data_IF_370704574336
#
_entry.id   IF_370704574336
#
_cell.length_a   1.000
_cell.length_b   1.000
_cell.length_c   1.000
_cell.angle_alpha   90.00
_cell.angle_beta   90.00
_cell.angle_gamma   90.00
#
_symmetry.space_group_name_H-M   'P 1'
#
loop_
_entity.id
_entity.type
_entity.pdbx_description
1 polymer ?
#
# COMPACT_ATOMS: atom_id res chain seq x y z
N UNK A 1 32.66 59.24 -3.87
CA UNK A 1 33.86 58.76 -4.42
C UNK A 1 33.79 58.67 -6.23
N UNK A 2 34.16 60.07 -7.04
CA UNK A 2 33.36 60.26 -8.29
C UNK A 2 34.46 59.66 -9.23
N UNK A 3 33.83 58.59 -10.07
CA UNK A 3 34.91 57.87 -11.13
C UNK A 3 35.04 58.70 -11.79
N UNK A 4 36.39 58.54 -12.05
CA UNK A 4 36.76 59.68 -13.07
C UNK A 4 36.91 58.72 -14.44
N UNK A 5 35.97 59.24 -15.65
CA UNK A 5 35.93 58.50 -16.60
C UNK A 5 36.68 58.59 -17.47
N UNK A 6 37.31 56.81 -17.95
CA UNK A 6 38.97 56.32 -18.74
C UNK A 6 38.59 56.64 -20.03
N UNK A 7 38.71 58.27 -20.05
CA UNK A 7 38.78 58.73 -21.73
C UNK A 7 39.66 57.46 -22.67
N UNK A 8 39.62 57.24 -23.69
CA UNK A 8 40.00 56.55 -24.61
C UNK A 8 40.90 57.78 -25.53
N UNK A 9 41.54 57.35 -26.17
CA UNK A 9 42.37 57.88 -27.96
C UNK A 9 41.47 58.19 -28.37
N UNK A 10 40.02 57.78 -28.76
CA UNK A 10 39.26 57.98 -29.97
C UNK A 10 38.12 59.13 -29.38
N UNK A 11 37.73 59.00 -27.87
CA UNK A 11 37.46 60.17 -27.19
C UNK A 11 37.95 61.52 -26.85
N UNK A 12 39.54 61.22 -27.36
CA UNK A 12 39.89 62.70 -27.20
C UNK A 12 39.88 62.58 -29.01
N UNK A 13 39.74 62.04 -29.70
CA UNK A 13 40.20 62.47 -31.42
C UNK A 13 38.49 63.19 -31.71
N UNK A 14 37.45 62.63 -30.88
CA UNK A 14 36.06 63.52 -30.76
C UNK A 14 36.01 64.39 -30.51
N UNK A 15 36.48 64.68 -29.22
CA UNK A 15 36.39 65.98 -28.65
C UNK A 15 37.48 66.75 -29.09
N UNK A 16 38.53 66.47 -30.06
CA UNK A 16 38.92 67.54 -30.57
C UNK A 16 38.59 68.04 -31.66
N UNK A 17 38.17 67.50 -32.40
CA UNK A 17 37.54 67.62 -33.55
C UNK A 17 35.80 68.30 -33.28
N UNK A 18 35.26 67.84 -32.11
CA UNK A 18 33.65 68.67 -32.11
C UNK A 18 34.67 70.32 -31.48
N UNK A 19 35.67 70.28 -31.24
CA UNK A 19 36.28 71.64 -30.79
C UNK A 19 36.88 72.53 -32.15
N UNK A 20 37.43 71.92 -32.85
CA UNK A 20 38.27 72.79 -34.12
C UNK A 20 36.55 72.11 -35.19
N UNK A 21 35.97 71.81 -35.44
CA UNK A 21 34.93 71.86 -36.40
C UNK A 21 35.43 70.68 -36.95
N UNK A 22 36.77 71.28 -38.08
CA UNK A 22 37.44 70.36 -38.76
C UNK A 22 38.63 69.99 -38.67
N UNK A 23 40.01 69.61 -38.53
CA UNK A 23 41.17 69.61 -38.26
C UNK A 23 41.87 68.31 -39.24
N UNK A 24 43.02 68.78 -39.97
CA UNK A 24 43.94 68.09 -40.68
C UNK A 24 44.67 66.85 -39.86
N UNK A 25 44.74 65.47 -40.41
CA UNK A 25 44.83 64.49 -39.75
C UNK A 25 46.13 64.59 -39.19
N UNK A 26 47.03 64.85 -40.08
CA UNK A 26 48.46 65.57 -39.32
C UNK A 26 48.94 66.41 -38.69
N UNK A 27 47.65 67.31 -38.25
CA UNK A 27 47.36 68.39 -37.00
C UNK A 27 46.68 67.52 -35.86
N UNK A 28 45.66 66.68 -36.14
CA UNK A 28 45.02 65.80 -35.02
C UNK A 28 46.45 64.56 -34.59
N UNK A 29 46.94 64.24 -35.21
CA UNK A 29 48.24 62.96 -35.11
C UNK A 29 49.23 64.11 -33.60
N UNK A 30 49.65 65.20 -34.03
CA UNK A 30 50.64 65.80 -32.97
C UNK A 30 49.87 66.19 -31.99
N UNK A 31 48.14 66.77 -32.05
CA UNK A 31 47.78 66.69 -30.93
C UNK A 31 47.28 65.95 -29.65
N UNK A 32 46.65 64.81 -30.39
CA UNK A 32 47.05 63.45 -29.66
C UNK A 32 47.96 62.84 -29.25
N UNK A 33 49.04 62.96 -29.80
CA UNK A 33 50.53 62.14 -29.21
C UNK A 33 50.83 60.88 -29.74
N UNK A 34 50.32 60.90 -30.92
CA UNK A 34 50.43 59.20 -31.55
C UNK A 34 50.42 59.81 -32.69
N UNK A 35 50.93 58.23 -33.70
CA UNK A 35 50.83 58.45 -35.05
C UNK A 35 49.79 58.77 -36.21
N UNK A 36 50.26 58.99 -37.25
CA UNK A 36 48.75 59.65 -38.59
C UNK A 36 48.72 58.17 -38.66
N UNK A 37 48.31 57.44 -38.85
CA UNK A 37 48.07 55.67 -39.13
C UNK A 37 47.40 55.34 -38.21
N UNK A 38 47.53 55.31 -36.63
CA UNK A 38 46.82 55.13 -35.46
C UNK A 38 45.35 56.41 -36.12
N UNK A 39 45.73 57.37 -35.77
CA UNK A 39 44.51 58.53 -36.41
C UNK A 39 43.88 57.63 -37.55
N UNK A 40 44.39 57.71 -38.83
CA UNK A 40 43.62 57.23 -39.67
C UNK A 40 42.76 55.89 -39.31
N UNK A 41 43.26 54.91 -38.35
CA UNK A 41 42.68 53.26 -38.46
C UNK A 41 41.27 54.10 -37.23
N UNK A 42 41.57 55.27 -36.39
CA UNK A 42 40.51 55.75 -35.52
C UNK A 42 39.35 56.45 -36.30
N UNK A 43 39.99 57.52 -37.32
CA UNK A 43 39.04 57.70 -38.21
C UNK A 43 37.99 56.90 -39.15
N UNK A 44 38.66 56.08 -39.23
CA UNK A 44 37.84 55.19 -40.45
C UNK A 44 37.20 54.26 -39.95
N UNK A 45 37.34 54.15 -38.61
CA UNK A 45 36.21 53.15 -38.04
C UNK A 45 35.40 54.60 -37.26
N UNK A 46 35.21 55.52 -36.91
CA UNK A 46 34.37 56.73 -36.54
C UNK A 46 33.56 56.97 -37.95
N UNK A 47 34.65 56.30 -39.04
CA UNK A 47 33.27 57.36 -40.18
C UNK A 47 32.77 55.93 -40.85
N UNK A 48 33.12 54.83 -40.48
CA UNK A 48 32.03 53.63 -41.06
C UNK A 48 31.00 53.55 -39.56
N UNK A 49 30.38 54.49 -38.45
CA UNK A 49 30.24 54.37 -37.36
C UNK A 49 29.08 56.19 -37.28
N UNK A 50 29.38 56.32 -38.89
CA UNK A 50 29.47 57.60 -39.58
C UNK A 50 29.28 58.91 -38.63
N UNK A 51 30.21 59.24 -37.54
CA UNK A 51 30.41 60.12 -36.40
C UNK A 51 31.53 61.04 -37.05
N UNK A 52 32.02 61.05 -38.08
CA UNK A 52 32.95 61.89 -38.28
C UNK A 52 32.71 62.16 -40.26
N UNK A 53 33.19 62.36 -40.87
CA UNK A 53 34.07 62.37 -42.68
C UNK A 53 35.15 62.92 -42.60
N UNK A 54 35.99 61.42 -43.36
CA UNK A 54 37.22 62.01 -43.71
C UNK A 54 37.05 62.60 -45.23
N UNK A 55 37.96 63.93 -45.05
CA UNK A 55 37.42 64.35 -46.57
C UNK A 55 39.10 64.76 -47.60
N UNK A 56 39.25 64.23 -48.35
CA UNK A 56 40.85 63.45 -49.34
C UNK A 56 41.29 65.21 -50.22
N UNK A 57 41.22 66.24 -49.31
CA UNK A 57 41.99 67.06 -50.16
C UNK A 57 43.38 66.54 -50.85
N UNK A 58 43.31 67.54 -51.99
CA UNK A 58 44.43 67.30 -53.10
C UNK A 58 45.71 67.67 -52.50
N UNK A 59 46.33 68.01 -51.26
CA UNK A 59 47.42 67.74 -50.83
C UNK A 59 47.04 67.73 -49.01
N UNK A 60 45.83 67.74 -48.68
CA UNK A 60 45.69 66.85 -47.19
C UNK A 60 44.89 65.91 -46.69
N UNK A 61 44.61 65.25 -45.87
CA UNK A 61 43.09 64.62 -45.34
C UNK A 61 42.66 65.08 -44.11
N UNK A 62 41.63 65.64 -44.19
CA UNK A 62 40.77 66.42 -43.17
C UNK A 62 39.29 65.88 -42.36
N UNK A 63 39.74 65.79 -41.28
CA UNK A 63 38.38 65.29 -40.36
C UNK A 63 37.90 66.29 -39.65
N UNK A 64 36.19 65.79 -40.28
CA UNK A 64 35.29 66.92 -40.53
C UNK A 64 34.21 66.22 -39.24
N UNK A 65 33.67 67.09 -38.35
CA UNK A 65 32.91 66.41 -37.26
C UNK A 65 31.38 66.07 -38.43
N UNK A 66 30.81 64.82 -38.16
CA UNK A 66 29.94 64.45 -39.43
C UNK A 66 28.38 65.06 -38.31
N UNK A 67 27.91 66.23 -38.49
CA UNK A 67 26.85 66.60 -37.36
C UNK A 67 25.69 65.85 -38.30
N UNK A 68 24.99 64.41 -37.83
CA UNK A 68 24.06 64.24 -38.14
C UNK A 68 22.97 65.42 -38.66
N UNK A 69 22.82 65.57 -39.99
CA UNK A 69 21.49 66.60 -40.42
C UNK A 69 20.55 66.53 -39.16
N UNK A 70 19.30 67.42 -39.14
CA UNK A 70 18.36 66.94 -38.39
C UNK A 70 17.46 65.93 -39.32
N UNK A 71 17.88 66.22 -40.61
CA UNK A 71 16.87 64.67 -41.51
C UNK A 71 17.24 63.47 -41.41
N UNK A 72 18.68 63.09 -41.02
CA UNK A 72 19.33 61.88 -40.87
C UNK A 72 19.20 61.28 -39.14
N UNK A 73 18.66 62.59 -38.16
CA UNK A 73 18.37 62.59 -37.29
C UNK A 73 17.18 61.98 -36.91
N UNK A 74 16.10 62.46 -37.49
CA UNK A 74 14.72 62.31 -38.03
C UNK A 74 14.56 60.90 -38.62
N UNK A 75 15.21 60.35 -39.58
CA UNK A 75 15.29 58.93 -40.50
C UNK A 75 15.87 57.96 -39.79
N UNK A 76 16.74 57.91 -38.95
CA UNK A 76 17.53 56.59 -37.42
C UNK A 76 16.59 56.61 -36.63
N UNK A 77 15.92 58.42 -35.70
CA UNK A 77 14.93 58.11 -35.17
C UNK A 77 13.16 57.22 -35.83
N UNK A 78 12.76 57.67 -37.00
CA UNK A 78 11.76 56.76 -37.26
C UNK A 78 12.41 55.88 -38.15
N UNK A 79 12.83 55.15 -37.73
CA UNK A 79 13.27 53.76 -38.03
C UNK A 79 13.28 53.03 -36.94
N UNK A 80 14.09 53.86 -35.63
CA UNK A 80 14.54 53.14 -34.61
C UNK A 80 12.86 53.15 -33.71
N UNK A 81 11.86 54.00 -33.89
CA UNK A 81 10.24 54.16 -33.44
C UNK A 81 9.60 52.95 -34.12
N UNK A 82 9.92 52.85 -35.32
CA UNK A 82 9.33 51.29 -36.14
C UNK A 82 10.14 50.15 -35.79
N UNK A 83 11.24 49.73 -35.72
CA UNK A 83 11.70 48.38 -35.04
C UNK A 83 11.07 48.30 -34.01
N UNK A 84 11.25 49.45 -32.62
CA UNK A 84 10.60 49.37 -30.98
C UNK A 84 9.04 49.34 -31.54
N UNK A 85 8.27 49.33 -32.45
CA UNK A 85 7.01 49.50 -32.23
C UNK A 85 7.02 47.72 -33.04
N UNK A 86 7.57 47.70 -33.48
CA UNK A 86 7.54 45.88 -34.14
C UNK A 86 7.90 45.18 -33.00
N UNK A 87 8.92 45.03 -32.35
CA UNK A 87 9.41 44.41 -31.35
C UNK A 87 7.97 44.85 -30.09
N UNK A 88 7.39 46.03 -29.62
CA UNK A 88 6.54 45.88 -28.86
C UNK A 88 5.15 45.05 -29.15
N UNK A 89 4.97 45.14 -30.42
CA UNK A 89 3.80 44.32 -30.73
C UNK A 89 4.24 42.74 -30.76
N UNK A 90 5.69 41.82 -31.44
CA UNK A 90 6.28 41.24 -31.35
C UNK A 90 5.98 40.38 -29.74
N UNK A 91 5.99 41.77 -28.77
CA UNK A 91 6.34 41.05 -26.99
C UNK A 91 4.48 40.87 -26.86
N UNK A 92 4.05 41.23 -27.26
CA UNK A 92 2.49 41.71 -26.72
C UNK A 92 2.05 40.63 -27.28
N UNK A 93 1.69 39.76 -28.70
CA UNK A 93 1.38 39.02 -29.55
C UNK A 93 1.92 37.34 -28.61
N UNK A 94 3.27 38.05 -28.24
CA UNK A 94 3.66 36.54 -26.89
C UNK A 94 2.93 36.69 -26.23
N UNK A 95 2.61 37.63 -24.90
CA UNK A 95 1.77 37.61 -24.13
C UNK A 95 -0.02 37.40 -24.17
N UNK A 96 -0.47 37.75 -25.42
CA UNK A 96 -1.85 36.83 -25.82
C UNK A 96 -2.14 35.70 -26.29
N UNK A 97 -0.61 35.63 -27.02
CA UNK A 97 -0.53 33.78 -27.44
C UNK A 97 -0.29 32.93 -25.68
N UNK A 98 0.26 33.61 -24.80
CA UNK A 98 0.55 32.62 -23.50
C UNK A 98 -0.65 32.78 -22.36
N UNK A 99 -1.74 33.89 -22.88
CA UNK A 99 -3.08 33.83 -22.34
C UNK A 99 -3.89 33.21 -22.83
N UNK A 100 -3.77 32.54 -24.27
CA UNK A 100 -4.16 31.44 -24.37
C UNK A 100 -4.06 30.34 -24.38
N UNK A 101 -2.50 29.73 -24.25
CA UNK A 101 -2.14 28.77 -23.44
C UNK A 101 -2.49 28.39 -22.16
N UNK A 102 -2.51 29.36 -21.62
CA UNK A 102 -2.97 29.51 -20.11
C UNK A 102 -4.67 29.31 -20.02
N UNK A 103 -5.46 29.63 -20.94
CA UNK A 103 -7.04 29.10 -20.85
C UNK A 103 -7.15 27.45 -20.62
N UNK A 104 -5.94 26.71 -21.84
CA UNK A 104 -5.75 25.68 -22.43
C UNK A 104 -5.28 24.59 -20.59
N UNK A 105 -4.41 25.86 -20.14
CA UNK A 105 -3.90 24.83 -19.09
C UNK A 105 -4.96 25.04 -17.77
N UNK A 106 -5.91 25.87 -17.85
CA UNK A 106 -6.88 26.50 -16.25
C UNK A 106 -7.66 25.05 -17.00
N UNK A 107 -8.00 24.91 -17.88
CA UNK A 107 -9.16 23.78 -18.48
C UNK A 107 -8.82 22.42 -17.94
N UNK A 108 -7.29 22.06 -18.36
CA UNK A 108 -6.61 20.64 -17.77
C UNK A 108 -6.33 21.16 -16.49
N UNK A 109 -6.23 21.89 -15.63
CA UNK A 109 -6.21 21.70 -14.29
C UNK A 109 -8.06 22.03 -13.66
N UNK A 110 -8.81 21.77 -14.32
CA UNK A 110 -10.33 21.72 -14.13
C UNK A 110 -10.29 20.20 -14.06
N UNK A 111 -9.97 19.64 -15.24
CA UNK A 111 -9.97 18.35 -15.78
C UNK A 111 -9.63 17.40 -14.40
N UNK A 112 -8.30 17.89 -14.24
CA UNK A 112 -7.61 17.18 -12.92
C UNK A 112 -8.42 17.29 -11.89
N UNK A 113 -8.71 18.57 -11.37
CA UNK A 113 -9.52 19.13 -10.22
C UNK A 113 -10.09 17.69 -10.46
N UNK A 114 -11.55 17.39 -11.35
CA UNK A 114 -12.71 16.57 -11.08
C UNK A 114 -12.01 15.15 -11.29
N UNK A 115 -11.04 14.85 -11.71
CA UNK A 115 -10.61 13.54 -11.35
C UNK A 115 -10.12 13.16 -10.62
N UNK A 116 -9.36 14.00 -9.46
CA UNK A 116 -9.01 14.15 -7.97
C UNK A 116 -9.97 13.83 -7.11
N UNK A 117 -11.48 14.51 -7.53
CA UNK A 117 -12.66 14.70 -6.71
C UNK A 117 -13.00 13.11 -7.29
N UNK A 118 -13.04 12.05 -8.10
CA UNK A 118 -13.60 11.16 -8.46
C UNK A 118 -12.66 9.55 -8.04
N UNK A 119 -11.54 9.94 -7.87
CA UNK A 119 -10.16 9.45 -7.40
C UNK A 119 -10.78 9.39 -5.87
N UNK A 120 -10.71 10.49 -5.45
CA UNK A 120 -11.33 10.54 -4.13
C UNK A 120 -12.33 9.73 -3.30
N UNK A 121 -13.52 9.60 -3.90
CA UNK A 121 -14.39 8.95 -3.59
C UNK A 121 -14.16 7.36 -3.98
N UNK A 122 -13.01 7.02 -4.99
CA UNK A 122 -13.10 5.58 -5.72
C UNK A 122 -12.06 5.24 -4.31
N UNK A 123 -11.33 6.04 -3.74
CA UNK A 123 -10.10 5.23 -2.56
C UNK A 123 -10.52 5.50 -1.13
N UNK A 124 -11.82 6.48 -1.09
CA UNK A 124 -12.73 6.42 -0.16
C UNK A 124 -13.45 4.71 0.17
N UNK A 125 -13.83 4.12 -1.10
CA UNK A 125 -14.55 2.99 -1.18
C UNK A 125 -13.54 2.12 -0.75
N UNK A 126 -12.78 1.78 -2.21
CA UNK A 126 -11.25 1.52 -1.42
C UNK A 126 -11.04 0.82 0.10
N UNK A 127 -10.58 1.81 0.50
CA UNK A 127 -10.60 2.13 1.91
C UNK A 127 -11.19 1.55 3.11
N UNK A 128 -12.66 1.56 2.89
CA UNK A 128 -13.66 0.42 3.56
C UNK A 128 -13.35 -0.23 3.23
N UNK A 129 -13.65 -1.06 1.63
CA UNK A 129 -13.13 -2.75 1.89
C UNK A 129 -11.69 -3.07 2.81
N UNK A 130 -11.18 -2.03 2.51
CA UNK A 130 -9.48 -2.42 3.15
C UNK A 130 -9.80 -2.70 4.67
N UNK A 131 -10.43 -1.70 4.94
CA UNK A 131 -10.64 -1.81 6.53
C UNK A 131 -12.18 -3.12 6.91
N UNK A 132 -13.01 -3.28 6.27
CA UNK A 132 -13.75 -5.07 6.25
C UNK A 132 -12.72 -6.29 6.13
N UNK A 133 -11.72 -5.96 5.23
CA UNK A 133 -10.88 -7.09 5.08
C UNK A 133 -10.18 -7.29 6.22
N UNK A 134 -9.85 -6.36 6.74
CA UNK A 134 -8.63 -6.18 7.88
C UNK A 134 -9.35 -6.85 9.07
N UNK A 135 -10.88 -6.48 9.51
CA UNK A 135 -11.80 -6.87 10.44
C UNK A 135 -11.93 -8.57 9.81
N UNK A 136 -12.21 -9.04 9.10
CA UNK A 136 -12.16 -10.36 8.54
C UNK A 136 -11.04 -11.18 8.62
N UNK A 137 -10.00 -10.81 9.03
CA UNK A 137 -8.58 -11.25 9.28
C UNK A 137 -8.79 -11.56 10.75
N UNK A 138 -8.62 -10.05 11.42
CA UNK A 138 -8.46 -10.44 13.07
C UNK A 138 -9.88 -11.59 13.57
N UNK A 139 -10.98 -11.21 12.85
CA UNK A 139 -12.12 -12.57 12.96
C UNK A 139 -11.77 -14.02 13.00
N UNK A 140 -10.93 -13.77 11.64
CA UNK A 140 -10.37 -15.44 11.65
C UNK A 140 -9.01 -15.55 12.66
N UNK A 141 -8.38 -14.93 12.78
CA UNK A 141 -7.01 -15.16 13.40
C UNK A 141 -7.90 -15.82 15.17
N UNK A 142 -8.72 -14.99 15.70
CA UNK A 142 -9.71 -15.48 17.13
C UNK A 142 -10.71 -16.94 16.83
N UNK A 143 -11.30 -16.70 15.36
CA UNK A 143 -11.75 -18.42 15.30
C UNK A 143 -10.51 -19.36 15.66
N UNK A 144 -9.16 -19.06 14.86
CA UNK A 144 -8.21 -20.36 14.73
C UNK A 144 -7.50 -20.19 16.03
N UNK A 145 -7.98 -19.61 16.88
CA UNK A 145 -7.24 -19.72 18.37
C UNK A 145 -8.33 -20.52 18.98
N UNK A 146 -9.48 -20.18 19.28
CA UNK A 146 -10.97 -20.94 19.68
C UNK A 146 -10.83 -21.72 18.97
N UNK A 147 -10.72 -23.02 18.20
CA UNK A 147 -10.41 -24.32 17.48
C UNK A 147 -9.67 -24.89 18.38
N UNK A 148 -8.41 -23.92 18.42
CA UNK A 148 -7.40 -24.78 19.09
C UNK A 148 -7.61 -24.96 20.71
N UNK A 149 -8.04 -24.05 21.07
CA UNK A 149 -8.28 -24.24 22.21
C UNK A 149 -8.93 -25.29 23.13
N UNK A 150 -10.69 -25.26 21.95
CA UNK A 150 -11.38 -26.53 22.32
C UNK A 150 -10.51 -27.88 21.48
N UNK A 151 -9.44 -28.10 20.77
CA UNK A 151 -9.41 -29.06 20.58
C UNK A 151 -7.94 -29.21 21.80
N UNK A 152 -7.49 -28.84 22.05
CA UNK A 152 -6.70 -28.96 23.37
C UNK A 152 -7.97 -29.60 24.35
N UNK A 153 -8.40 -28.49 24.90
CA UNK A 153 -9.94 -29.47 25.93
C UNK A 153 -10.62 -30.33 25.40
N UNK A 154 -10.80 -30.60 24.06
CA UNK A 154 -11.07 -32.57 23.98
C UNK A 154 -9.95 -33.46 23.66
N UNK A 155 -8.92 -33.28 23.61
CA UNK A 155 -7.76 -34.08 23.77
C UNK A 155 -7.83 -34.51 26.01
N UNK A 156 -7.83 -33.31 26.05
CA UNK A 156 -7.73 -33.92 27.97
C UNK A 156 -9.06 -34.37 28.26
N UNK A 157 -9.98 -34.26 27.88
CA UNK A 157 -11.45 -35.41 27.75
C UNK A 157 -11.61 -36.72 27.48
N UNK A 158 -10.33 -36.43 26.50
CA UNK A 158 -10.60 -37.76 25.60
C UNK A 158 -9.58 -38.87 26.91
N UNK A 159 -8.73 -38.34 27.07
CA UNK A 159 -7.52 -39.17 28.04
C UNK A 159 -8.28 -38.99 29.85
N UNK A 160 -9.06 -38.42 30.39
CA UNK A 160 -9.63 -38.72 30.88
C UNK A 160 -10.74 -39.68 31.14
N UNK A 161 -10.92 -39.66 29.58
CA UNK A 161 -12.60 -40.92 29.63
C UNK A 161 -11.54 -42.05 29.62
N UNK A 162 -10.41 -42.34 28.61
CA UNK A 162 -9.51 -43.62 28.83
C UNK A 162 -8.91 -43.77 29.73
N UNK A 163 -8.60 -43.23 31.13
CA UNK A 163 -8.20 -43.45 32.01
C UNK A 163 -9.32 -44.18 32.63
N UNK A 164 -10.31 -43.64 33.37
CA UNK A 164 -12.03 -44.32 33.31
C UNK A 164 -11.94 -45.35 33.28
N UNK A 165 -11.80 -45.33 31.61
CA UNK A 165 -12.15 -46.76 31.34
C UNK A 165 -11.28 -48.09 31.53
N UNK A 166 -9.99 -47.42 31.57
CA UNK A 166 -9.09 -48.71 32.02
C UNK A 166 -9.11 -48.83 33.52
N UNK A 167 -9.43 -47.43 33.96
CA UNK A 167 -9.52 -48.42 35.96
C UNK A 167 -10.85 -49.56 35.35
N UNK A 168 -11.85 -49.19 35.21
CA UNK A 168 -13.19 -50.34 35.29
C UNK A 168 -12.87 -51.53 34.66
N UNK A 169 -11.98 -51.32 33.44
CA UNK A 169 -11.70 -52.39 32.80
C UNK A 169 -10.92 -53.52 33.69
N UNK A 170 -9.65 -52.77 34.60
CA UNK A 170 -9.12 -53.52 35.50
C UNK A 170 -9.64 -53.92 36.55
N UNK A 171 -10.92 -53.15 37.00
CA UNK A 171 -11.69 -53.80 37.93
C UNK A 171 -12.85 -54.92 37.88
N UNK A 172 -12.91 -54.76 36.33
CA UNK A 172 -13.68 -55.96 36.06
C UNK A 172 -13.08 -57.29 35.26
N UNK A 173 -11.77 -56.96 35.19
CA UNK A 173 -10.81 -58.36 35.28
C UNK A 173 -10.44 -58.91 36.47
N UNK A 174 -10.08 -58.29 37.31
CA UNK A 174 -9.87 -59.21 38.87
C UNK A 174 -11.24 -59.34 39.33
N UNK A 175 -12.15 -58.78 39.06
CA UNK A 175 -14.02 -59.52 39.53
C UNK A 175 -14.04 -61.14 38.79
N UNK A 176 -13.56 -60.90 37.72
CA UNK A 176 -14.05 -62.48 36.64
C UNK A 176 -12.52 -63.44 37.36
N UNK A 177 -11.68 -62.83 38.04
CA UNK A 177 -10.62 -64.07 38.53
C UNK A 177 -11.28 -64.06 39.91
N UNK A 178 -11.78 -63.14 40.61
CA UNK A 178 -12.72 -63.59 41.86
C UNK A 178 -13.83 -64.55 41.61
N UNK A 179 -14.44 -64.37 40.41
CA UNK A 179 -15.66 -65.47 40.68
C UNK A 179 -14.88 -66.97 39.98
N UNK A 180 -13.98 -66.76 39.31
CA UNK A 180 -13.45 -68.06 38.66
C UNK A 180 -12.95 -68.77 39.88
N UNK A 181 -12.36 -68.44 40.85
CA UNK A 181 -12.19 -69.31 42.04
C UNK A 181 -13.06 -69.38 43.14
N UNK A 182 -14.02 -68.17 43.39
CA UNK A 182 -15.01 -69.05 44.20
C UNK A 182 -16.14 -70.45 43.04
N UNK A 183 -15.87 -70.50 41.57
CA UNK A 183 -17.02 -71.30 41.21
C UNK A 183 -15.74 -72.60 41.77
N UNK A 184 -13.91 -72.64 41.47
CA UNK A 184 -13.48 -73.72 41.72
C UNK A 184 -13.79 -74.39 43.17
N UNK A 185 -14.31 -73.32 44.43
CA UNK A 185 -14.02 -73.33 45.16
C UNK A 185 -15.73 -74.71 45.36
N UNK A 186 -16.70 -73.94 44.97
CA UNK A 186 -17.93 -74.40 45.07
C UNK A 186 -17.71 -75.79 44.61
N UNK A 187 -17.00 -76.08 43.36
CA UNK A 187 -16.69 -77.57 42.45
C UNK A 187 -16.58 -78.19 43.82
N UNK A 188 -15.16 -78.04 44.67
CA UNK A 188 -14.58 -78.60 45.28
C UNK A 188 -15.17 -78.98 46.76
N UNK A 189 -16.28 -78.15 47.41
CA UNK A 189 -17.21 -78.62 48.29
C UNK A 189 -18.31 -79.35 47.45
N UNK A 190 -18.59 -79.09 46.57
CA UNK A 190 -19.73 -79.90 46.19
C UNK A 190 -19.30 -81.41 45.94
N UNK A 191 -17.97 -81.38 45.52
CA UNK A 191 -17.64 -83.28 45.37
C UNK A 191 -17.15 -83.77 46.83
N UNK A 192 -17.07 -82.70 48.15
CA UNK A 192 -16.90 -83.61 49.25
C UNK A 192 -18.49 -83.54 50.26
N UNK A 193 -19.15 -83.04 49.38
CA UNK A 193 -20.96 -83.10 49.86
C UNK A 193 -21.43 -84.25 49.05
N UNK A 194 -20.89 -84.42 48.04
CA UNK A 194 -21.63 -85.84 47.33
C UNK A 194 -20.43 -87.19 47.98
N UNK A 195 -19.28 -86.88 48.57
CA UNK A 195 -18.59 -87.80 49.21
C UNK A 195 -19.35 -88.31 50.35
N UNK A 196 -20.06 -87.07 51.41
CA UNK A 196 -20.21 -87.32 52.56
C UNK A 196 -22.00 -87.70 52.47
N UNK A 197 -22.30 -87.20 51.28
CA UNK A 197 -23.88 -88.10 50.71
C UNK A 197 -23.70 -89.60 50.69
N UNK A 198 -22.83 -89.93 49.59
CA UNK A 198 -22.51 -90.58 49.65
C UNK A 198 -22.05 -91.95 50.83
N UNK A 199 -21.09 -91.24 52.03
CA UNK A 199 -20.82 -92.02 53.42
C UNK A 199 -22.11 -92.05 54.12
N UNK A 200 -23.27 -90.82 54.27
CA UNK A 200 -24.71 -90.86 54.77
C UNK A 200 -25.57 -91.84 54.38
N UNK A 201 -25.31 -92.06 52.80
CA UNK A 201 -26.86 -93.20 52.42
C UNK A 201 -25.70 -94.73 52.65
N UNK A 202 -24.41 -94.97 52.76
CA UNK A 202 -23.85 -96.05 53.34
C UNK A 202 -24.29 -96.21 54.63
N UNK A 203 -24.04 -94.89 55.56
CA UNK A 203 -24.17 -95.32 57.06
C UNK A 203 -25.86 -94.82 56.90
N UNK A 204 -27.43 -94.73 56.32
CA UNK A 204 -28.48 -95.19 56.03
C UNK A 204 -28.83 -96.24 55.66
N UNK A 205 -27.87 -97.00 55.05
CA UNK A 205 -28.45 -98.68 54.59
C UNK A 205 -27.67 -99.43 56.02
N UNK A 206 -26.98 -98.69 56.64
CA UNK A 206 -26.41 -99.55 57.43
C UNK A 206 -27.53 -99.42 58.66
N UNK A 207 -28.00 -98.18 59.02
CA UNK A 207 -28.80 -97.98 59.64
C UNK A 207 -30.21 -98.54 59.59
N UNK A 208 -30.65 -99.12 58.28
CA UNK A 208 -31.43 -99.89 58.21
C UNK A 208 -31.44 -101.33 58.51
N UNK A 209 -30.38 -102.10 57.83
CA UNK A 209 -29.83 -103.15 58.17
C UNK A 209 -30.11 -103.15 59.72
N UNK A 210 -29.56 -102.05 60.52
CA UNK A 210 -29.70 -102.10 62.04
C UNK A 210 -31.40 -101.96 62.53
N UNK A 211 -31.87 -100.79 61.50
CA UNK A 211 -33.52 -100.72 61.77
C UNK A 211 -34.15 -102.29 61.87
N UNK A 212 -33.25 -103.13 60.94
CA UNK A 212 -34.62 -104.81 60.87
C UNK A 212 -34.41 -104.90 62.20
N UNK A 213 -33.05 -104.90 62.83
CA UNK A 213 -32.61 -105.33 64.39
C UNK A 213 -33.37 -104.69 65.62
N UNK A 214 -33.77 -103.09 64.73
CA UNK A 214 -34.43 -102.44 65.82
C UNK A 214 -36.06 -102.31 65.50
N UNK A 215 -36.33 -102.78 64.44
CA UNK A 215 -37.57 -102.98 64.31
C UNK A 215 -38.56 -104.25 65.31
N UNK A 216 -37.52 -105.30 66.35
CA UNK A 216 -37.82 -106.02 66.72
C UNK A 216 -37.65 -105.20 68.38
N UNK A 217 -37.25 -103.96 68.68
CA UNK A 217 -37.35 -103.35 69.62
C UNK A 217 -37.88 -102.08 69.13
N UNK A 218 -39.52 -102.43 69.42
CA UNK A 218 -40.35 -101.04 69.24
C UNK A 218 -39.77 -99.67 69.48
N UNK A 219 -40.39 -98.45 68.74
CA UNK A 219 -41.29 -97.60 69.66
C UNK A 219 -40.44 -96.73 71.00
N UNK A 220 -39.47 -95.35 69.99
CA UNK A 220 -38.70 -94.44 70.77
C UNK A 220 -38.65 -93.29 69.86
N UNK A 221 -39.67 -92.18 69.61
CA UNK A 221 -38.97 -90.60 69.99
C UNK A 221 -38.24 -90.60 69.05
N UNK A 222 -38.23 -89.10 68.56
CA UNK A 222 -39.92 -88.32 67.96
C UNK A 222 -39.28 -86.96 66.93
N UNK A 223 -37.58 -86.24 67.66
CA UNK A 223 -37.56 -84.44 67.54
C UNK A 223 -36.54 -84.16 67.20
N UNK A 224 -36.76 -84.25 65.49
CA UNK A 224 -35.74 -83.51 64.83
C UNK A 224 -36.37 -82.41 63.74
N UNK A 225 -37.90 -82.40 63.25
CA UNK A 225 -38.57 -81.65 62.71
C UNK A 225 -37.88 -79.80 62.30
N UNK A 226 -37.31 -79.49 63.62
CA UNK A 226 -37.14 -78.38 63.73
C UNK A 226 -36.27 -77.61 63.02
N UNK A 227 -35.36 -77.78 61.79
CA UNK A 227 -33.87 -77.49 61.60
C UNK A 227 -34.00 -77.42 60.04
N UNK A 228 -35.09 -77.21 59.38
CA UNK A 228 -34.85 -77.39 57.66
C UNK A 228 -35.29 -75.55 57.30
N UNK A 229 -35.66 -74.85 58.26
CA UNK A 229 -36.65 -73.75 57.87
C UNK A 229 -35.90 -72.39 57.73
N UNK A 230 -34.09 -72.37 58.24
CA UNK A 230 -33.17 -71.51 58.12
C UNK A 230 -31.74 -71.51 57.09
N UNK A 231 -32.42 -72.51 56.54
CA UNK A 231 -31.25 -72.76 54.95
C UNK A 231 -31.71 -72.01 53.84
N UNK A 232 -32.73 -71.79 54.08
CA UNK A 232 -33.64 -71.31 52.35
C UNK A 232 -33.31 -69.91 52.13
N UNK A 233 -33.86 -69.26 53.73
CA UNK A 233 -34.13 -67.81 53.45
C UNK A 233 -32.15 -66.52 53.31
N UNK A 234 -31.55 -68.01 53.25
CA UNK A 234 -29.80 -67.32 52.95
C UNK A 234 -29.45 -67.35 51.32
N UNK A 235 -30.41 -68.12 50.30
CA UNK A 235 -29.86 -68.55 49.42
C UNK A 235 -30.59 -67.05 48.28
N UNK A 236 -31.57 -66.85 48.63
CA UNK A 236 -32.91 -65.78 48.12
C UNK A 236 -31.64 -64.18 48.17
N UNK A 237 -31.33 -64.03 49.25
CA UNK A 237 -31.04 -63.03 49.78
C UNK A 237 -29.76 -62.76 48.40
N UNK A 238 -28.85 -63.99 48.45
CA UNK A 238 -27.54 -63.70 47.12
C UNK A 238 -28.14 -63.51 45.92
N UNK A 239 -29.20 -64.36 45.53
CA UNK A 239 -29.85 -63.88 44.08
C UNK A 239 -30.54 -62.98 43.81
N UNK A 240 -30.97 -62.04 44.95
CA UNK A 240 -31.70 -60.59 45.10
C UNK A 240 -30.59 -59.59 44.10
N UNK A 241 -28.99 -59.77 44.65
CA UNK A 241 -28.19 -58.93 44.48
C UNK A 241 -27.16 -59.25 43.23
N UNK A 242 -27.19 -60.09 42.77
CA UNK A 242 -26.87 -60.64 41.29
C UNK A 242 -27.62 -59.78 40.60
N UNK A 243 -29.13 -60.18 40.67
CA UNK A 243 -30.09 -59.85 39.54
C UNK A 243 -30.01 -58.17 39.51
N UNK A 244 -29.74 -57.79 40.43
CA UNK A 244 -29.93 -56.05 40.50
C UNK A 244 -28.69 -55.66 39.65
N UNK A 245 -27.80 -56.38 39.42
CA UNK A 245 -25.85 -55.78 39.18
C UNK A 245 -26.24 -56.30 37.65
N UNK A 246 -27.10 -57.20 37.84
CA UNK A 246 -27.17 -57.27 35.85
C UNK A 246 -28.24 -56.99 35.80
N UNK A 247 -29.27 -56.26 36.62
CA UNK A 247 -30.22 -55.06 35.78
C UNK A 247 -29.90 -53.76 35.86
N UNK A 248 -29.04 -53.28 36.18
CA UNK A 248 -28.04 -51.81 36.02
C UNK A 248 -27.08 -52.42 35.00
N UNK A 249 -26.80 -53.28 34.93
CA UNK A 249 -25.34 -53.40 33.44
C UNK A 249 -26.39 -53.32 32.30
N UNK A 250 -27.97 -54.28 32.53
CA UNK A 250 -28.52 -54.13 31.19
C UNK A 250 -28.99 -53.26 30.90
N UNK A 251 -29.49 -52.34 31.75
CA UNK A 251 -30.28 -50.66 31.86
C UNK A 251 -28.97 -50.14 31.22
N UNK A 252 -27.64 -49.85 31.99
CA UNK A 252 -26.55 -49.05 31.56
C UNK A 252 -26.67 -49.63 29.61
N UNK A 253 -26.33 -50.63 29.43
CA UNK A 253 -25.98 -50.93 27.83
C UNK A 253 -26.84 -50.55 26.88
N UNK A 254 -28.25 -50.79 27.60
CA UNK A 254 -29.31 -50.55 26.33
C UNK A 254 -29.87 -49.42 26.52
N UNK A 255 -29.81 -47.99 27.42
CA UNK A 255 -30.49 -47.23 27.40
C UNK A 255 -29.38 -46.12 27.36
N UNK A 256 -28.12 -46.33 27.82
CA UNK A 256 -26.87 -45.83 27.43
C UNK A 256 -25.97 -45.72 25.95
N UNK A 257 -25.72 -47.05 25.88
CA UNK A 257 -24.80 -47.40 24.85
C UNK A 257 -25.61 -47.79 23.59
N UNK A 258 -26.78 -47.79 23.14
CA UNK A 258 -27.48 -48.06 21.95
C UNK A 258 -27.87 -46.74 21.72
N UNK A 259 -28.19 -45.64 22.52
CA UNK A 259 -28.97 -44.22 21.89
C UNK A 259 -27.66 -43.80 21.43
N UNK A 260 -26.11 -44.00 22.29
CA UNK A 260 -24.91 -43.12 22.05
C UNK A 260 -23.94 -44.10 20.73
N UNK A 261 -24.53 -45.21 20.81
CA UNK A 261 -23.40 -45.53 19.62
C UNK A 261 -24.61 -45.28 18.19
N UNK A 262 -25.65 -45.39 18.08
CA UNK A 262 -26.43 -44.87 17.19
C UNK A 262 -26.43 -43.15 16.91
N UNK A 263 -25.98 -42.54 17.75
CA UNK A 263 -25.84 -41.21 17.92
C UNK A 263 -24.12 -40.50 17.71
N UNK A 264 -23.62 -41.59 17.90
CA UNK A 264 -22.05 -41.54 17.42
C UNK A 264 -21.81 -41.75 16.20
N UNK A 265 -22.61 -43.07 15.16
CA UNK A 265 -22.73 -43.00 14.04
C UNK A 265 -23.43 -41.96 13.10
N UNK A 266 -24.46 -41.83 13.60
CA UNK A 266 -25.37 -40.27 13.15
C UNK A 266 -24.60 -38.79 13.04
N UNK A 267 -23.66 -38.87 14.27
CA UNK A 267 -22.90 -38.00 14.39
C UNK A 267 -21.76 -37.91 13.52
N UNK A 268 -21.42 -39.01 13.29
CA UNK A 268 -19.94 -39.66 12.43
C UNK A 268 -20.48 -39.21 11.12
N UNK A 269 -21.67 -39.43 10.68
CA UNK A 269 -22.01 -39.41 9.31
C UNK A 269 -22.53 -37.99 8.65
N UNK A 270 -23.16 -37.20 10.15
CA UNK A 270 -23.21 -35.46 10.44
C UNK A 270 -22.20 -34.79 9.98
N UNK A 271 -21.07 -35.32 10.85
CA UNK A 271 -19.87 -34.97 10.59
C UNK A 271 -19.31 -34.68 9.69
N UNK A 272 -19.29 -35.70 8.66
CA UNK A 272 -18.69 -35.68 7.73
C UNK A 272 -19.11 -34.84 6.74
N UNK A 273 -20.62 -35.48 6.39
CA UNK A 273 -21.88 -34.57 5.53
C UNK A 273 -21.07 -32.98 6.18
N UNK A 274 -21.27 -32.50 7.38
CA UNK A 274 -20.59 -31.43 7.97
C UNK A 274 -19.02 -30.71 7.78
N UNK A 275 -18.05 -31.55 7.67
CA UNK A 275 -17.02 -31.48 7.72
C UNK A 275 -16.72 -31.34 6.16
N UNK A 276 -17.22 -32.09 5.37
CA UNK A 276 -17.24 -32.34 3.65
C UNK A 276 -18.25 -30.82 2.98
N UNK A 277 -18.95 -30.63 3.51
CA UNK A 277 -19.72 -29.24 3.34
C UNK A 277 -19.05 -28.23 3.73
N UNK A 278 -18.40 -27.70 4.87
CA UNK A 278 -17.46 -27.51 5.49
C UNK A 278 -16.58 -26.80 4.35
N UNK A 279 -15.74 -27.95 4.28
CA UNK A 279 -14.71 -28.26 3.29
C UNK A 279 -14.76 -27.42 2.14
N UNK A 280 -15.96 -28.09 1.77
CA UNK A 280 -16.15 -27.62 0.19
C UNK A 280 -16.70 -25.96 0.26
N UNK A 281 -17.53 -25.53 1.51
CA UNK A 281 -17.77 -24.22 1.75
C UNK A 281 -16.08 -22.99 2.42
N UNK A 282 -15.03 -23.91 2.85
CA UNK A 282 -14.11 -23.97 3.18
C UNK A 282 -13.02 -23.80 1.89
N UNK A 283 -13.07 -24.72 1.39
CA UNK A 283 -11.99 -24.43 -0.36
C UNK A 283 -12.75 -23.36 -1.43
N UNK A 284 -14.01 -22.86 -1.42
CA UNK A 284 -14.59 -22.09 -2.36
C UNK A 284 -15.00 -20.90 -1.62
N UNK A 285 -14.70 -20.69 0.11
CA UNK A 285 -14.08 -19.62 0.87
C UNK A 285 -12.53 -18.73 0.04
N UNK A 286 -11.67 -20.38 0.15
CA UNK A 286 -10.47 -20.18 -0.08
C UNK A 286 -9.71 -19.64 -1.11
N UNK A 287 -10.80 -20.40 -1.86
CA UNK A 287 -10.15 -20.19 -4.08
C UNK A 287 -10.75 -18.58 -4.02
N UNK A 288 -11.92 -18.17 -2.97
CA UNK A 288 -12.08 -16.65 -3.42
C UNK A 288 -11.46 -15.99 -2.56
N UNK A 289 -10.57 -16.29 -1.29
CA UNK A 289 -9.72 -15.43 -0.33
C UNK A 289 -8.33 -15.25 -1.25
N UNK A 290 -8.09 -16.77 -2.22
CA UNK A 290 -6.50 -16.54 -2.85
C UNK A 290 -6.93 -15.28 -4.06
N UNK A 291 -8.22 -15.56 -4.58
CA UNK A 291 -8.32 -14.22 -5.82
C UNK A 291 -8.54 -12.91 -5.00
N UNK A 292 -8.63 -12.82 -3.73
CA UNK A 292 -8.94 -11.44 -3.41
C UNK A 292 -7.67 -11.45 -2.77
N UNK A 293 -6.92 -12.13 -2.19
CA UNK A 293 -5.36 -11.81 -1.76
C UNK A 293 -4.62 -11.42 -3.27
N UNK A 294 -4.55 -12.00 -4.58
CA UNK A 294 -3.80 -11.50 -5.59
C UNK A 294 -4.94 -10.40 -6.06
N UNK A 295 -6.56 -9.86 -6.27
CA UNK A 295 -6.63 -8.64 -6.14
C UNK A 295 -6.06 -7.32 -5.14
N UNK A 296 -5.96 -7.82 -3.93
CA UNK A 296 -5.50 -6.70 -2.91
C UNK A 296 -4.13 -6.22 -3.38
N UNK A 297 -2.93 -7.42 -3.87
CA UNK A 297 -2.32 -6.82 -4.51
C UNK A 297 -2.02 -6.54 -5.71
N UNK A 298 -2.91 -6.59 -6.54
CA UNK A 298 -3.45 -5.89 -7.70
C UNK A 298 -3.84 -4.73 -7.39
N UNK A 299 -4.63 -4.53 -6.27
CA UNK A 299 -4.83 -3.28 -5.92
C UNK A 299 -4.33 -1.96 -5.13
N UNK A 300 -3.75 -2.75 -4.46
CA UNK A 300 -2.62 -1.83 -4.11
C UNK A 300 -1.62 -1.38 -5.08
N UNK A 301 -0.94 -2.55 -6.08
CA UNK A 301 -0.06 -1.62 -6.97
C UNK A 301 -0.60 -0.98 -8.29
N UNK A 302 -2.30 -0.82 -8.18
CA UNK A 302 -2.92 0.33 -8.71
C UNK A 302 -3.34 1.64 -8.23
N UNK A 303 -3.37 1.47 -6.64
CA UNK A 303 -3.45 2.40 -5.70
C UNK A 303 -2.13 3.43 -5.95
N UNK A 304 -1.02 2.46 -5.53
CA UNK A 304 0.44 3.04 -5.72
C UNK A 304 0.92 3.92 -7.43
N UNK A 305 0.42 3.23 -8.32
CA UNK A 305 0.38 3.90 -9.36
C UNK A 305 -0.68 5.11 -9.77
N UNK A 306 -1.71 5.05 -9.25
CA UNK A 306 -2.51 6.39 -8.83
C UNK A 306 -1.95 7.11 -8.23
N UNK A 307 -1.28 7.10 -7.23
CA UNK A 307 -1.29 7.90 -6.05
C UNK A 307 0.50 8.54 -6.88
N UNK A 308 1.07 7.87 -7.75
CA UNK A 308 2.53 8.12 -8.37
C UNK A 308 1.90 8.71 -9.22
N UNK A 309 1.20 8.54 -10.08
CA UNK A 309 0.88 9.79 -11.23
C UNK A 309 -0.30 11.09 -10.81
N UNK A 310 -0.91 11.17 -9.42
CA UNK A 310 -1.56 11.99 -8.72
C UNK A 310 -0.13 12.89 -8.31
N UNK A 311 1.06 12.73 -7.25
CA UNK A 311 1.87 13.27 -7.01
C UNK A 311 2.82 13.67 -8.09
N UNK A 312 3.01 13.25 -9.04
CA UNK A 312 3.91 13.98 -10.51
C UNK A 312 3.12 14.83 -11.36
N UNK A 313 1.36 14.64 -11.02
CA UNK A 313 0.68 15.44 -11.64
C UNK A 313 0.43 16.76 -11.06
N UNK A 314 0.14 16.82 -9.75
CA UNK A 314 0.42 18.03 -9.00
C UNK A 314 1.57 18.98 -8.97
N UNK A 315 2.94 17.89 -9.25
CA UNK A 315 4.06 18.56 -9.05
C UNK A 315 4.28 19.82 -10.08
N UNK A 316 4.23 18.69 -11.64
CA UNK A 316 3.68 19.81 -13.15
C UNK A 316 2.97 20.55 -13.07
N UNK A 317 1.79 20.83 -12.44
CA UNK A 317 0.76 21.67 -12.26
C UNK A 317 1.51 22.97 -11.75
N UNK A 318 2.02 22.56 -10.68
CA UNK A 318 2.72 23.65 -9.39
C UNK A 318 3.78 24.48 -10.44
N UNK A 319 4.70 23.76 -10.88
CA UNK A 319 5.72 24.61 -11.80
C UNK A 319 5.05 24.86 -12.97
N UNK A 320 4.51 24.66 -13.78
CA UNK A 320 3.95 25.04 -14.59
C UNK A 320 3.04 26.69 -14.27
N UNK A 321 2.43 26.35 -13.25
CA UNK A 321 2.01 27.88 -12.68
C UNK A 321 2.70 28.47 -12.41
N UNK A 322 4.00 28.32 -11.86
CA UNK A 322 5.45 29.21 -11.18
C UNK A 322 6.01 29.99 -12.56
N UNK A 323 6.27 28.89 -13.81
CA UNK A 323 6.80 28.87 -14.65
C UNK A 323 6.37 30.12 -15.68
N UNK A 324 4.46 30.00 -15.92
CA UNK A 324 3.80 31.15 -16.60
C UNK A 324 3.82 32.32 -16.00
N UNK A 325 4.08 32.55 -14.15
CA UNK A 325 3.69 33.75 -13.78
C UNK A 325 5.54 34.61 -13.76
N UNK A 326 6.46 33.86 -13.99
CA UNK A 326 7.73 34.40 -14.09
C UNK A 326 7.83 34.79 -15.83
N UNK A 327 7.29 34.05 -16.79
CA UNK A 327 7.49 34.63 -17.93
C UNK A 327 6.42 35.92 -18.14
N UNK A 328 5.57 35.82 -17.89
CA UNK A 328 4.16 36.91 -17.84
C UNK A 328 5.46 37.85 -17.06
N UNK A 329 5.41 38.32 -16.02
CA UNK A 329 6.05 39.23 -15.31
C UNK A 329 7.54 39.41 -16.15
N UNK A 330 8.50 38.70 -16.36
CA UNK A 330 9.10 38.68 -17.64
C UNK A 330 9.29 39.73 -18.86
N UNK A 331 7.67 39.70 -19.54
CA UNK A 331 7.63 39.86 -20.66
C UNK A 331 6.88 41.19 -20.32
N UNK A 332 6.41 41.43 -19.05
CA UNK A 332 5.49 42.94 -18.69
C UNK A 332 7.07 43.80 -18.41
N UNK A 333 8.25 43.23 -18.30
CA UNK A 333 9.21 44.00 -17.28
C UNK A 333 9.90 44.24 -19.03
N UNK A 334 9.47 43.83 -20.08
CA UNK A 334 10.33 44.22 -20.96
C UNK A 334 9.71 44.55 -22.10
N UNK A 335 8.32 45.04 -22.12
CA UNK A 335 7.56 45.82 -22.51
C UNK A 335 8.04 47.69 -21.86
N UNK A 336 7.62 47.68 -20.20
CA UNK A 336 8.54 48.76 -19.41
C UNK A 336 9.59 48.91 -19.98
N UNK A 337 10.71 48.38 -20.05
CA UNK A 337 12.33 49.03 -20.61
C UNK A 337 11.83 49.04 -22.04
N UNK A 338 11.59 48.92 -22.90
CA UNK A 338 11.30 49.08 -24.43
C UNK A 338 10.17 50.30 -23.82
N UNK A 339 9.45 50.63 -22.91
CA UNK A 339 8.63 52.31 -23.54
C UNK A 339 9.64 52.98 -22.43
N UNK A 340 10.49 52.92 -21.30
CA UNK A 340 11.04 53.68 -20.80
C UNK A 340 12.52 54.13 -21.73
N UNK A 341 12.81 53.68 -22.39
CA UNK A 341 13.85 53.76 -23.47
C UNK A 341 13.43 55.10 -24.29
N UNK A 342 12.28 55.48 -24.23
CA UNK A 342 12.30 56.92 -24.32
C UNK A 342 12.78 57.92 -24.16
N UNK A 343 12.52 58.02 -22.47
CA UNK A 343 13.15 59.00 -22.02
C UNK A 343 14.87 58.68 -22.41
N UNK A 344 15.49 57.48 -22.36
CA UNK A 344 17.01 57.08 -22.73
C UNK A 344 18.04 57.23 -23.98
N UNK A 345 16.88 56.90 -24.40
CA UNK A 345 17.62 57.33 -26.28
C UNK A 345 18.04 58.74 -26.56
N UNK A 346 18.06 59.80 -25.46
CA UNK A 346 18.23 60.91 -25.80
C UNK A 346 20.25 61.20 -25.44
N UNK A 347 20.68 60.29 -24.67
CA UNK A 347 21.90 60.68 -24.39
C UNK A 347 23.09 59.34 -24.35
N UNK A 348 22.87 58.11 -25.16
CA UNK A 348 23.87 56.76 -25.41
C UNK A 348 23.54 56.04 -26.34
N UNK A 349 24.79 55.17 -26.98
CA UNK A 349 24.09 53.85 -28.13
C UNK A 349 23.13 53.53 -27.91
N UNK A 350 22.52 53.42 -28.74
CA UNK A 350 20.59 52.91 -28.85
C UNK A 350 20.87 51.33 -29.58
N UNK A 351 22.01 51.34 -30.38
CA UNK A 351 22.54 49.34 -30.84
C UNK A 351 22.61 48.67 -29.90
N UNK A 352 23.42 48.83 -28.87
CA UNK A 352 23.37 47.75 -27.86
C UNK A 352 22.56 47.54 -26.72
N UNK A 353 21.76 48.27 -26.64
CA UNK A 353 20.29 48.09 -25.92
C UNK A 353 19.24 47.35 -26.82
N UNK A 354 19.25 47.90 -28.01
CA UNK A 354 18.45 47.19 -28.65
C UNK A 354 18.75 45.83 -28.69
N UNK A 355 20.02 45.21 -28.59
CA UNK A 355 20.38 44.17 -28.68
C UNK A 355 20.32 43.34 -27.60
N UNK A 356 20.36 44.28 -26.42
CA UNK A 356 20.16 43.33 -24.96
C UNK A 356 18.97 43.14 -25.15
N UNK A 357 17.54 43.58 -25.37
CA UNK A 357 16.42 43.86 -25.58
C UNK A 357 16.09 41.96 -26.52
N UNK A 358 16.66 42.29 -27.42
CA UNK A 358 16.48 40.84 -28.30
C UNK A 358 16.94 39.36 -27.73
N UNK A 359 18.26 39.67 -27.46
CA UNK A 359 18.94 39.07 -26.45
C UNK A 359 18.22 38.33 -25.16
N UNK A 360 17.57 38.88 -24.93
CA UNK A 360 16.46 38.71 -23.63
C UNK A 360 15.72 38.03 -23.90
N UNK A 361 14.74 38.52 -24.84
CA UNK A 361 13.83 38.43 -25.60
C UNK A 361 14.09 36.83 -26.33
N UNK A 362 15.01 36.39 -26.39
CA UNK A 362 15.38 35.38 -26.92
C UNK A 362 15.60 33.96 -26.16
N UNK A 363 15.78 34.20 -24.95
CA UNK A 363 16.04 33.52 -23.43
C UNK A 363 14.28 33.39 -23.16
N UNK A 364 13.84 34.42 -23.51
CA UNK A 364 12.25 34.06 -22.85
C UNK A 364 11.33 32.80 -23.96
N UNK A 365 11.67 33.27 -24.69
CA UNK A 365 11.07 31.93 -26.25
C UNK A 365 12.08 30.71 -26.05
N UNK A 366 12.97 30.51 -25.55
CA UNK A 366 12.97 29.58 -25.06
C UNK A 366 12.55 29.06 -24.15
N UNK A 367 12.46 29.73 -23.25
CA UNK A 367 12.28 28.97 -22.10
C UNK A 367 10.34 28.79 -21.79
N UNK A 368 9.49 29.95 -22.98
CA UNK A 368 8.52 29.44 -23.46
C UNK A 368 8.32 28.30 -23.96
N UNK A 369 9.27 27.85 -25.15
CA UNK A 369 9.30 26.41 -25.79
C UNK A 369 9.38 25.43 -24.93
N UNK A 370 10.10 25.18 -23.22
CA UNK A 370 9.55 24.50 -22.73
C UNK A 370 9.01 24.34 -21.89
N UNK A 371 8.20 25.41 -21.13
CA UNK A 371 6.93 25.84 -20.82
C UNK A 371 5.39 24.94 -21.44
N UNK A 372 5.74 24.75 -23.36
CA UNK A 372 4.62 24.33 -23.92
C UNK A 372 4.82 22.68 -23.63
N UNK A 373 6.07 22.12 -23.75
CA UNK A 373 6.47 20.89 -23.52
C UNK A 373 6.09 20.30 -22.22
N UNK A 374 6.02 21.27 -21.20
CA UNK A 374 5.71 20.57 -19.80
C UNK A 374 4.41 20.52 -19.79
N UNK A 375 3.23 21.85 -20.64
CA UNK A 375 1.93 21.30 -20.75
C UNK A 375 1.63 20.33 -21.77
N UNK A 376 2.43 19.74 -22.74
CA UNK A 376 1.97 18.82 -23.66
C UNK A 376 2.17 17.28 -22.96
N UNK A 377 3.30 17.28 -21.84
CA UNK A 377 3.20 16.38 -21.33
C UNK A 377 2.58 16.35 -20.06
N UNK A 378 1.85 17.34 -19.57
CA UNK A 378 0.48 16.76 -18.33
C UNK A 378 -0.70 16.90 -19.10
N UNK A 379 -1.05 17.16 -20.29
CA UNK A 379 -2.24 17.32 -20.83
C UNK A 379 -1.99 15.04 -21.54
N UNK A 380 -0.69 14.71 -21.66
CA UNK A 380 -0.65 13.20 -22.30
C UNK A 380 -1.01 12.88 -20.61
N UNK A 381 -0.27 12.89 -19.81
CA UNK A 381 -0.43 12.51 -18.37
C UNK A 381 -1.82 12.48 -17.84
N UNK A 382 -2.71 13.38 -17.75
CA UNK A 382 -4.26 13.75 -17.69
C UNK A 382 -5.08 13.32 -18.51
N UNK A 383 -5.49 13.37 -19.64
CA UNK A 383 -6.08 13.31 -21.17
C UNK A 383 -5.75 11.37 -21.91
N UNK A 384 -4.66 10.98 -21.52
CA UNK A 384 -4.12 9.48 -21.21
C UNK A 384 -4.08 9.10 -22.75
N UNK A 385 -3.73 10.02 -23.47
CA UNK A 385 -2.97 9.79 -25.05
C UNK A 385 -1.49 10.47 -25.16
#
# INVERSE_FOLDING_TARGET
MVIKDIETGVDRLVSLIDKKSSIDLDEAAKELGVSESVVREWAEFLEEENMISIDYGLSKVTLSGKKITKKEAESKVKEYHSKKDAFIRKVETTIKLLEKETEEFDQIKEEFGDLKKNIGSEMEDVKHELDELKHYEDLKQNIDNDIKKQKEEYIELIDKARQEIKYEENKYLTLLEDIKGEQENISKEKKEIMQLDEKEDHLRKRLEAIYGIIKSIEHNISDEESKIENAEEHLEKLQSVANKIESEIKNKKKNIIEPLMKRSEEQTEKISVVQDSIIEKIKKKELRIERYAEKTNKISDKFDKIFDKKMRTEHLLGRIDEDKHFLEQELRQLIKKAQAFDAIAKKTDVGTYVQQLVKTYEQIEDRKSLLKKKMEQLAKIVRGK
#
